data_IF_340683652972
#
_entry.id   IF_340683652972
#
_cell.length_a   1.000
_cell.length_b   1.000
_cell.length_c   1.000
_cell.angle_alpha   90.00
_cell.angle_beta   90.00
_cell.angle_gamma   90.00
#
_symmetry.space_group_name_H-M   'P 1'
#
loop_
_entity.id
_entity.type
_entity.pdbx_description
1 polymer ?
#
# COMPACT_ATOMS: atom_id res chain seq x y z
N UNK A 1 -5.69 16.38 2.03
CA UNK A 1 -5.21 15.37 1.29
C UNK A 1 -6.23 14.59 0.99
N UNK A 2 -6.32 14.14 -0.42
CA UNK A 2 -7.66 13.03 -0.90
C UNK A 2 -7.19 11.61 -0.24
N UNK A 3 -8.33 11.01 0.16
CA UNK A 3 -8.48 9.96 0.69
C UNK A 3 -7.19 8.77 -0.23
N UNK A 4 -7.39 8.87 -1.84
CA UNK A 4 -6.15 8.16 -2.31
C UNK A 4 -4.85 8.34 -2.36
N UNK A 5 -4.38 9.84 -1.60
CA UNK A 5 -2.94 10.07 -1.73
C UNK A 5 -2.44 9.55 0.00
N UNK A 6 -3.81 9.43 0.92
CA UNK A 6 -3.17 8.64 2.14
C UNK A 6 -2.86 7.47 1.88
N UNK A 7 -3.53 6.66 0.96
CA UNK A 7 -3.15 5.65 1.19
C UNK A 7 -2.23 5.35 0.25
N UNK A 8 -1.65 5.56 -0.84
CA UNK A 8 -0.20 5.52 -1.61
C UNK A 8 0.76 5.54 -0.60
N UNK A 9 0.44 6.88 0.81
CA UNK A 9 1.33 7.20 2.13
C UNK A 9 1.64 5.88 2.21
N UNK A 10 0.57 5.59 3.18
CA UNK A 10 0.40 4.21 3.64
C UNK A 10 1.02 2.68 2.99
N UNK A 11 0.93 2.84 1.68
CA UNK A 11 1.34 1.49 0.56
C UNK A 11 3.02 1.92 0.91
N UNK A 12 3.53 3.16 0.39
CA UNK A 12 4.65 3.08 1.05
C UNK A 12 5.39 2.83 1.66
N UNK A 13 4.96 3.54 3.09
CA UNK A 13 5.08 2.98 4.57
C UNK A 13 5.37 1.75 4.69
N UNK A 14 4.25 0.93 4.29
CA UNK A 14 4.28 -0.57 4.64
C UNK A 14 5.54 -1.22 3.60
N UNK A 15 5.55 -0.95 2.50
CA UNK A 15 7.05 -1.46 1.93
C UNK A 15 8.25 -0.70 2.22
N UNK A 16 8.22 0.18 2.74
CA UNK A 16 9.44 0.29 3.14
C UNK A 16 9.61 -0.53 5.03
N UNK A 17 8.62 -0.42 5.75
CA UNK A 17 8.63 -1.57 7.06
C UNK A 17 8.99 -2.67 7.08
N UNK A 18 7.93 -3.46 5.88
CA UNK A 18 8.56 -4.85 5.43
C UNK A 18 10.08 -5.44 5.07
N UNK A 19 10.85 -4.17 4.66
CA UNK A 19 12.10 -4.24 4.16
C UNK A 19 13.01 -3.78 5.31
N UNK A 20 12.42 -3.83 6.40
CA UNK A 20 13.68 -3.33 7.44
C UNK A 20 14.61 -4.40 7.97
N UNK A 21 15.57 -4.46 8.26
CA UNK A 21 17.05 -5.32 8.58
C UNK A 21 16.25 -6.27 9.75
N UNK A 22 15.67 -5.80 10.47
CA UNK A 22 15.58 -6.24 11.92
C UNK A 22 13.54 -6.39 12.28
N UNK A 23 12.77 -6.81 11.12
CA UNK A 23 11.50 -6.98 10.96
C UNK A 23 11.23 -8.88 11.54
N UNK A 24 10.23 -9.03 12.96
CA UNK A 24 9.89 -10.07 12.59
C UNK A 24 8.90 -10.80 12.15
N UNK A 25 9.04 -11.97 11.68
CA UNK A 25 8.72 -12.51 10.70
C UNK A 25 7.08 -13.03 10.87
N UNK A 26 6.69 -12.60 12.00
CA UNK A 26 5.11 -12.94 11.94
C UNK A 26 4.76 -10.81 11.68
N UNK A 27 5.32 -9.93 12.35
CA UNK A 27 5.17 -8.68 11.98
C UNK A 27 5.36 -8.49 10.42
N UNK A 28 6.14 -9.17 9.87
CA UNK A 28 6.39 -9.42 7.98
C UNK A 28 4.71 -9.69 7.37
N UNK A 29 4.70 -11.00 7.82
CA UNK A 29 3.48 -11.85 7.45
C UNK A 29 2.49 -10.39 7.65
N UNK A 30 1.84 -10.18 8.80
CA UNK A 30 0.63 -8.92 8.84
C UNK A 30 1.07 -7.45 8.09
N UNK A 31 2.14 -6.99 8.27
CA UNK A 31 2.41 -6.02 7.11
C UNK A 31 2.04 -6.08 5.90
N UNK A 32 2.70 -7.52 5.61
CA UNK A 32 2.28 -8.21 4.18
C UNK A 32 1.05 -8.30 3.71
N UNK A 33 -0.49 -8.49 4.68
CA UNK A 33 -1.49 -8.52 4.17
C UNK A 33 -2.17 -7.09 4.44
N UNK A 34 -1.71 -6.50 5.48
CA UNK A 34 -2.40 -4.98 5.14
C UNK A 34 -2.10 -4.23 4.17
N UNK A 35 -0.78 -4.65 3.23
CA UNK A 35 -0.11 -4.21 2.04
C UNK A 35 -1.30 -4.26 0.96
N UNK A 36 -1.27 -5.66 1.46
CA UNK A 36 -2.36 -6.06 -0.10
C UNK A 36 -3.77 -5.78 0.11
N UNK A 37 -4.42 -5.20 1.31
CA UNK A 37 -5.55 -4.65 1.47
C UNK A 37 -5.64 -3.30 1.22
N UNK A 38 -4.81 -2.63 1.18
CA UNK A 38 -4.17 -0.98 1.00
C UNK A 38 -4.63 -0.78 -0.35
N UNK A 39 -3.71 -2.12 -1.39
CA UNK A 39 -3.27 -1.69 -2.83
C UNK A 39 -5.12 -2.07 -3.40
N UNK A 40 -5.86 -3.36 -2.45
CA UNK A 40 -6.89 -3.04 -3.10
C UNK A 40 -7.93 -2.28 -2.96
N UNK A 41 -8.08 -1.22 -1.58
CA UNK A 41 -8.56 -0.04 -1.30
C UNK A 41 -8.08 0.75 -2.15
N UNK A 42 -6.80 0.88 -2.52
CA UNK A 42 -6.12 2.13 -3.63
C UNK A 42 -6.92 1.76 -5.17
N UNK A 43 -7.56 0.54 -5.53
CA UNK A 43 -7.77 0.07 -7.00
C UNK A 43 -9.69 0.64 -6.52
N UNK A 44 -10.10 -0.02 -5.71
CA UNK A 44 -11.68 0.58 -5.82
C UNK A 44 -11.76 2.22 -5.74
N UNK A 45 -10.88 2.70 -4.62
CA UNK A 45 -11.14 4.27 -5.04
C UNK A 45 -10.45 4.56 -6.36
N UNK A 46 -9.75 4.19 -6.73
CA UNK A 46 -9.24 4.65 -8.59
C UNK A 46 -10.12 4.50 -9.08
N UNK A 47 -11.12 3.44 -9.23
CA UNK A 47 -12.61 3.40 -10.40
C UNK A 47 -13.11 3.95 -10.18
N UNK A 48 -13.86 4.58 -8.76
CA UNK A 48 -14.64 5.60 -8.03
C UNK A 48 -14.39 6.77 -8.80
N UNK A 49 -13.40 7.25 -8.53
CA UNK A 49 -12.49 8.63 -8.93
C UNK A 49 -11.91 8.66 -10.44
N UNK A 50 -12.50 7.04 -11.35
CA UNK A 50 -12.02 7.30 -12.58
C UNK A 50 -10.27 7.63 -12.67
N UNK A 51 -9.84 7.33 -11.94
CA UNK A 51 -8.32 7.91 -11.78
C UNK A 51 -7.57 6.74 -12.63
N UNK A 52 -6.66 6.64 -13.69
CA UNK A 52 -5.90 5.48 -14.23
C UNK A 52 -4.75 4.91 -13.39
N UNK A 53 -4.90 3.73 -12.99
CA UNK A 53 -3.67 3.16 -12.49
C UNK A 53 -2.07 3.69 -13.17
N UNK A 54 -1.48 4.49 -11.99
CA UNK A 54 0.14 4.53 -12.13
C UNK A 54 1.04 3.49 -12.15
N UNK A 55 1.00 2.95 -13.39
CA UNK A 55 1.95 1.14 -13.26
C UNK A 55 3.03 1.77 -12.06
N UNK A 56 3.58 1.08 -11.24
CA UNK A 56 4.50 1.37 -10.16
C UNK A 56 5.87 1.46 -11.22
N UNK A 57 6.41 2.45 -11.22
CA UNK A 57 7.66 2.74 -12.05
C UNK A 57 8.86 2.22 -10.73
N UNK A 58 9.24 1.25 -11.13
CA UNK A 58 10.35 0.09 -10.50
C UNK A 58 11.35 1.16 -11.22
#
# INVERSE_FOLDING_TARGET
MSPYTKMQIIKHALKYYIQRPDADSKDIHREKTVLRQVEEDICREMERNRIKPKEDRL
#
